data_IF_159017490577
#
_entry.id   IF_159017490577
#
_cell.length_a   1.000
_cell.length_b   1.000
_cell.length_c   1.000
_cell.angle_alpha   90.00
_cell.angle_beta   90.00
_cell.angle_gamma   90.00
#
_symmetry.space_group_name_H-M   'P 1'
#
loop_
_entity.id
_entity.type
_entity.pdbx_description
1 polymer ?
#
# COMPACT_ATOMS: atom_id res chain seq x y z
N UNK A 1 15.51 -23.41 -36.25
CA UNK A 1 16.37 -22.59 -35.16
C UNK A 1 15.19 -22.61 -34.09
N UNK A 2 15.52 -23.55 -32.73
CA UNK A 2 14.98 -22.96 -31.85
C UNK A 2 15.36 -22.16 -31.02
N UNK A 3 14.21 -21.05 -30.49
CA UNK A 3 14.35 -20.15 -29.20
C UNK A 3 13.20 -20.40 -28.66
N UNK A 4 13.15 -21.19 -27.70
CA UNK A 4 12.30 -21.11 -26.32
C UNK A 4 12.31 -19.73 -26.03
N UNK A 5 11.11 -19.30 -25.95
CA UNK A 5 10.97 -18.05 -24.80
C UNK A 5 10.34 -18.72 -23.46
N UNK A 6 11.17 -18.63 -22.55
CA UNK A 6 11.30 -18.75 -20.94
C UNK A 6 9.80 -18.17 -20.74
N UNK A 7 8.83 -19.02 -20.16
CA UNK A 7 7.96 -19.26 -19.22
C UNK A 7 8.58 -18.36 -17.97
N UNK A 8 8.43 -16.80 -17.79
CA UNK A 8 8.84 -16.24 -16.58
C UNK A 8 7.62 -16.25 -15.57
N UNK A 9 8.20 -16.61 -14.66
CA UNK A 9 7.40 -17.45 -13.18
C UNK A 9 6.58 -15.86 -12.79
N UNK A 10 5.37 -15.75 -12.78
CA UNK A 10 4.67 -14.92 -12.37
C UNK A 10 4.97 -14.81 -10.93
N UNK A 11 6.12 -14.39 -10.27
CA UNK A 11 5.87 -13.07 -9.09
C UNK A 11 5.09 -11.90 -9.25
N UNK A 12 4.01 -11.75 -8.20
CA UNK A 12 3.34 -11.18 -8.32
C UNK A 12 4.19 -9.99 -7.69
N UNK A 13 3.70 -8.68 -9.04
CA UNK A 13 4.78 -7.24 -8.97
C UNK A 13 3.71 -6.99 -7.84
N UNK A 14 4.48 -5.96 -7.23
CA UNK A 14 4.40 -5.22 -5.84
C UNK A 14 3.11 -4.45 -6.05
N UNK A 15 2.17 -4.64 -5.21
CA UNK A 15 0.98 -3.95 -4.99
C UNK A 15 1.85 -2.16 -5.10
N UNK A 16 1.61 -1.48 -6.09
CA UNK A 16 1.41 0.10 -6.37
C UNK A 16 0.54 0.90 -7.06
N UNK A 17 -0.19 1.79 -5.99
CA UNK A 17 -1.21 2.52 -6.76
C UNK A 17 -0.70 4.27 -6.68
N UNK A 18 -1.58 4.65 -7.90
CA UNK A 18 -1.01 5.70 -8.29
C UNK A 18 -2.10 6.68 -8.63
N UNK A 19 -2.19 7.84 -7.83
CA UNK A 19 -2.82 8.99 -7.90
C UNK A 19 -2.38 10.32 -8.13
N UNK A 20 -2.97 10.91 -9.66
CA UNK A 20 -2.15 11.77 -10.06
C UNK A 20 -0.47 12.01 -10.07
N UNK A 21 0.14 12.42 -9.62
CA UNK A 21 1.32 12.82 -9.28
C UNK A 21 2.07 12.30 -8.15
N UNK A 22 1.01 11.32 -7.55
CA UNK A 22 1.36 10.73 -6.39
C UNK A 22 1.92 9.18 -6.52
N UNK A 23 2.66 8.11 -6.43
CA UNK A 23 3.05 6.64 -5.89
C UNK A 23 3.44 6.45 -4.67
N UNK A 24 2.16 5.50 -4.39
CA UNK A 24 2.38 4.48 -3.32
C UNK A 24 3.16 3.21 -3.90
N UNK A 25 3.84 2.84 -3.12
CA UNK A 25 4.47 1.62 -3.32
C UNK A 25 4.10 0.49 -1.52
N UNK A 26 3.07 -0.18 -1.83
CA UNK A 26 2.17 -0.73 -0.61
C UNK A 26 3.25 -1.78 -0.02
N UNK A 27 3.80 -2.41 -0.79
CA UNK A 27 5.16 -3.25 -0.18
C UNK A 27 5.95 -2.99 0.50
N UNK A 28 6.28 -2.01 -0.33
CA UNK A 28 7.88 -1.29 0.52
C UNK A 28 7.52 0.11 1.15
N UNK A 29 6.37 0.03 1.19
CA UNK A 29 5.84 1.39 2.91
C UNK A 29 6.16 2.81 2.64
N UNK A 30 5.82 2.81 1.59
CA UNK A 30 6.97 4.20 0.84
C UNK A 30 5.65 4.85 -0.21
N UNK A 31 5.95 6.48 -0.03
CA UNK A 31 5.62 7.31 -1.16
C UNK A 31 6.18 8.01 -1.41
N UNK A 32 5.91 8.42 -3.03
CA UNK A 32 6.45 9.77 -3.57
C UNK A 32 5.31 10.32 -4.36
N UNK A 33 5.64 11.98 -4.40
CA UNK A 33 5.00 12.81 -5.32
C UNK A 33 5.96 13.62 -5.49
N UNK A 34 5.86 13.15 -7.25
CA UNK A 34 7.06 14.00 -8.28
C UNK A 34 7.98 13.15 -8.18
N UNK A 35 8.30 12.04 -8.17
CA UNK A 35 9.45 11.05 -7.86
C UNK A 35 10.50 11.31 -6.34
N UNK A 36 9.98 12.47 -5.50
CA UNK A 36 10.56 13.03 -3.94
C UNK A 36 9.85 11.95 -3.38
N UNK A 37 10.72 11.79 -2.29
CA UNK A 37 9.80 10.49 -1.06
C UNK A 37 9.22 11.64 -0.29
N UNK A 38 8.00 11.44 0.16
CA UNK A 38 7.43 11.80 1.49
C UNK A 38 7.31 10.64 2.79
N UNK A 39 7.93 11.18 3.86
CA UNK A 39 7.32 10.72 5.06
C UNK A 39 6.55 10.95 5.44
N UNK A 40 5.91 9.98 6.16
CA UNK A 40 4.63 9.81 6.77
C UNK A 40 4.89 8.67 7.71
N UNK A 41 3.86 9.07 8.83
CA UNK A 41 3.94 8.57 9.78
C UNK A 41 3.22 6.69 9.73
N UNK A 42 3.47 5.53 10.17
CA UNK A 42 2.61 4.33 9.56
C UNK A 42 0.82 4.65 9.88
N UNK A 43 0.18 5.41 11.01
CA UNK A 43 -0.91 5.74 10.78
C UNK A 43 -1.22 6.43 8.89
N UNK A 44 -0.64 7.42 9.16
CA UNK A 44 -0.95 8.06 7.61
C UNK A 44 -0.74 7.43 6.43
N UNK A 45 0.06 6.80 6.43
CA UNK A 45 0.69 5.65 5.23
C UNK A 45 -0.80 4.66 5.28
N UNK A 46 -0.84 4.17 6.50
CA UNK A 46 -2.45 3.48 6.70
C UNK A 46 -3.48 4.18 6.05
N UNK A 47 -4.03 5.44 6.53
CA UNK A 47 -5.08 6.27 6.09
C UNK A 47 -4.94 6.44 4.39
N UNK A 48 -3.98 6.97 3.78
CA UNK A 48 -3.84 7.02 2.46
C UNK A 48 -3.51 5.92 1.48
N UNK A 49 -3.10 4.77 2.19
CA UNK A 49 -3.67 3.74 1.26
C UNK A 49 -5.40 3.15 1.25
N UNK A 50 -5.96 3.09 2.26
CA UNK A 50 -6.66 2.88 2.30
C UNK A 50 -8.30 3.81 1.63
N UNK A 51 -7.69 5.25 1.24
CA UNK A 51 -8.39 5.96 0.56
C UNK A 51 -8.13 5.98 -0.63
N UNK A 52 -6.54 5.32 -1.34
CA UNK A 52 -6.10 5.06 -2.19
C UNK A 52 -6.55 3.87 -3.09
N UNK A 53 -6.91 3.24 -2.65
CA UNK A 53 -7.83 1.51 -2.70
C UNK A 53 -9.05 1.50 -3.33
N UNK A 54 -10.04 2.79 -2.67
CA UNK A 54 -10.91 3.18 -3.57
C UNK A 54 -11.52 4.26 -4.15
N UNK A 55 -10.88 4.82 -4.77
CA UNK A 55 -10.61 6.46 -5.17
C UNK A 55 -12.18 6.66 -5.57
N UNK A 56 -12.69 8.28 -5.14
CA UNK A 56 -14.10 8.65 -5.04
C UNK A 56 -15.39 7.96 -4.29
N UNK A 57 -15.01 7.37 -3.32
CA UNK A 57 -15.43 6.26 -1.82
C UNK A 57 -15.95 7.63 -1.16
N UNK A 58 -16.78 8.02 -0.39
CA UNK A 58 -16.74 8.85 0.81
C UNK A 58 -16.72 7.62 1.85
N UNK A 59 -15.92 7.92 2.97
CA UNK A 59 -16.01 7.31 4.29
C UNK A 59 -16.33 8.06 5.12
N UNK A 60 -17.22 7.62 6.09
CA UNK A 60 -17.53 8.30 7.39
C UNK A 60 -16.38 7.90 8.15
N UNK A 61 -16.44 8.60 8.90
CA UNK A 61 -15.04 8.91 10.21
C UNK A 61 -15.01 7.39 10.95
N UNK A 62 -16.20 6.63 11.31
CA UNK A 62 -15.92 5.09 12.17
C UNK A 62 -15.64 4.34 10.98
N UNK A 63 -16.05 4.28 10.02
CA UNK A 63 -15.64 3.27 8.25
C UNK A 63 -13.51 3.33 8.92
N UNK A 64 -13.37 4.44 8.53
CA UNK A 64 -11.97 5.01 8.11
C UNK A 64 -10.90 4.43 9.66
N UNK A 65 -11.52 4.54 11.05
CA UNK A 65 -11.08 4.41 12.21
C UNK A 65 -11.57 2.90 12.43
N UNK A 66 -12.51 2.18 11.77
CA UNK A 66 -12.26 0.36 11.98
C UNK A 66 -11.52 -0.07 10.69
N UNK A 67 -11.48 0.49 9.69
CA UNK A 67 -10.20 0.04 8.93
C UNK A 67 -8.90 0.05 9.10
N UNK A 68 -8.61 1.37 9.49
CA UNK A 68 -7.15 2.04 9.82
C UNK A 68 -6.33 1.23 11.03
N UNK A 69 -7.20 1.49 12.47
CA UNK A 69 -6.88 1.09 13.53
C UNK A 69 -7.49 -0.55 13.78
N UNK A 70 -8.22 -1.15 13.09
CA UNK A 70 -8.68 -2.29 13.30
C UNK A 70 -7.76 -3.09 12.14
N UNK A 71 -6.98 -2.82 11.39
CA UNK A 71 -5.70 -3.25 10.39
C UNK A 71 -4.25 -3.22 11.08
N UNK A 72 -4.61 -2.17 11.99
CA UNK A 72 -2.87 -2.00 12.84
C UNK A 72 -3.03 -3.38 14.25
N UNK A 73 -4.46 -3.57 14.72
CA UNK A 73 -4.30 -4.42 15.92
C UNK A 73 -4.34 -6.33 14.94
N UNK A 74 -4.39 -6.34 13.88
CA UNK A 74 -4.21 -7.08 12.86
C UNK A 74 -2.70 -6.87 12.36
N UNK A 75 -2.00 -6.23 12.39
CA UNK A 75 -0.68 -6.41 11.61
C UNK A 75 0.25 -6.16 12.57
N UNK A 76 0.07 -5.48 14.33
CA UNK A 76 0.68 -5.48 15.36
C UNK A 76 0.70 -6.97 15.43
N UNK A 77 0.09 -8.14 15.37
CA UNK A 77 0.68 -9.56 15.45
C UNK A 77 1.42 -10.13 15.40
N UNK A 78 2.22 -9.43 14.48
CA UNK A 78 3.93 -9.63 13.99
C UNK A 78 5.24 -9.15 14.57
N UNK A 79 4.90 -8.30 15.78
CA UNK A 79 6.03 -7.83 16.44
C UNK A 79 6.14 -7.90 17.99
N UNK A 80 6.09 -9.48 17.62
CA UNK A 80 6.86 -10.17 19.02
C UNK A 80 7.90 -10.49 18.99
N UNK A 81 8.96 -9.19 19.53
CA UNK A 81 10.16 -9.81 20.53
C UNK A 81 10.06 -10.09 21.59
N UNK A 82 11.25 -11.10 21.43
CA UNK A 82 11.37 -11.97 22.85
C UNK A 82 13.39 -11.35 22.75
#
# INVERSE_FOLDING_TARGET
RIRARLRRSEEPAPEQLTIGDLVIDVAGHSVKREGQSIALTPLEFDLLVALARKPWQVFTREVLLEQVWGYRHAADTRLVNV
#
